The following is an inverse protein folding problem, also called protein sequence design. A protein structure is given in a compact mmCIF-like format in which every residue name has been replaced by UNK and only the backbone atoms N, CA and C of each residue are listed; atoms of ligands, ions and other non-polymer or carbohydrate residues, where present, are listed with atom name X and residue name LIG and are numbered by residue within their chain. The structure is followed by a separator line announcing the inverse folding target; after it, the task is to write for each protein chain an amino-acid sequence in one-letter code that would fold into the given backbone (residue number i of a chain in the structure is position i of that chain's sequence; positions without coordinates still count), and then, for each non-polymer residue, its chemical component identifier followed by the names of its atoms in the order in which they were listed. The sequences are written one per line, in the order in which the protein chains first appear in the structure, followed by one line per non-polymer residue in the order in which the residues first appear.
data_IF_587644682002
#
_entry.id   IF_587644682002
#
_cell.length_a   1.000
_cell.length_b   1.000
_cell.length_c   1.000
_cell.angle_alpha   90.00
_cell.angle_beta   90.00
_cell.angle_gamma   90.00
#
_symmetry.space_group_name_H-M   'P 1'
#
loop_
_entity.id
_entity.type
_entity.pdbx_description
1 polymer ?
#
# COMPACT_ATOMS: atom_id res chain seq x y z
N UNK A 1 -1.05 13.00 -1.90
CA UNK A 1 -1.13 13.37 -3.78
C UNK A 1 -0.33 11.76 -4.23
N UNK A 2 -0.66 11.84 -5.44
CA UNK A 2 0.18 10.34 -5.91
C UNK A 2 1.55 10.24 -6.07
N UNK A 3 2.59 11.56 -5.43
CA UNK A 3 3.75 11.16 -5.90
C UNK A 3 4.27 10.70 -4.41
N UNK A 4 3.63 10.52 -2.71
CA UNK A 4 3.51 9.53 -2.05
C UNK A 4 3.85 7.64 -2.54
N UNK A 5 2.49 7.76 -3.28
CA UNK A 5 2.69 6.54 -3.46
C UNK A 5 3.36 6.08 -4.39
N UNK A 6 4.05 6.96 -5.61
CA UNK A 6 4.94 6.67 -6.54
C UNK A 6 6.24 6.10 -5.69
N UNK A 7 6.46 7.26 -4.74
CA UNK A 7 7.90 7.37 -3.96
C UNK A 7 7.62 5.57 -2.96
N UNK A 8 6.85 5.48 -2.33
CA UNK A 8 6.87 4.30 -2.20
C UNK A 8 6.95 2.98 -2.43
N UNK A 9 6.08 2.88 -3.86
CA UNK A 9 6.66 1.79 -4.25
C UNK A 9 8.19 2.05 -5.56
N UNK A 10 8.43 2.85 -5.90
CA UNK A 10 9.80 3.11 -6.07
C UNK A 10 10.83 2.71 -5.23
N UNK A 11 10.57 3.06 -3.27
CA UNK A 11 11.69 2.50 -2.98
C UNK A 11 11.56 1.26 -2.49
N UNK A 12 10.35 0.62 -2.72
CA UNK A 12 10.05 -1.06 -2.63
C UNK A 12 10.86 -1.69 -3.38
N UNK A 13 10.91 -1.07 -4.80
CA UNK A 13 11.60 -1.64 -5.78
C UNK A 13 12.89 -1.31 -5.63
N UNK A 14 13.45 -0.48 -5.39
CA UNK A 14 14.86 -0.25 -5.20
C UNK A 14 15.53 -1.16 -4.13
N UNK A 15 14.89 -1.50 -3.26
CA UNK A 15 14.76 -2.20 -1.75
C UNK A 15 15.16 -3.98 -2.45
N UNK A 16 14.13 -4.24 -3.70
CA UNK A 16 14.54 -5.55 -3.59
C UNK A 16 14.91 -5.98 -5.02
N UNK A 17 15.13 -4.92 -5.89
CA UNK A 17 15.80 -5.25 -6.99
C UNK A 17 14.31 -5.48 -8.55
N UNK A 18 13.17 -5.79 -7.57
CA UNK A 18 12.43 -6.25 -8.32
C UNK A 18 11.32 -6.66 -7.68
N UNK A 19 10.03 -6.21 -7.87
CA UNK A 19 8.71 -6.46 -7.18
C UNK A 19 7.37 -7.55 -7.76
N UNK A 20 8.12 -7.88 -8.87
CA UNK A 20 7.58 -9.05 -9.39
C UNK A 20 7.31 -10.49 -8.79
N UNK A 21 5.68 -10.90 -8.61
CA UNK A 21 5.56 -11.91 -8.02
C UNK A 21 5.86 -12.15 -6.47
N UNK A 22 6.07 -10.40 -5.65
CA UNK A 22 6.08 -10.48 -4.37
C UNK A 22 4.29 -10.33 -4.43
N UNK A 23 4.07 -10.55 -2.62
CA UNK A 23 3.01 -10.38 -2.40
C UNK A 23 2.88 -8.90 -1.26
N UNK A 24 1.81 -8.27 -1.79
CA UNK A 24 1.16 -7.04 -1.09
C UNK A 24 0.33 -6.86 -0.29
N UNK A 25 0.65 -6.19 0.83
CA UNK A 25 -1.08 -5.89 1.54
C UNK A 25 -1.08 -4.72 1.43
N UNK A 26 -1.94 -3.61 1.36
CA UNK A 26 -2.44 -2.35 1.43
C UNK A 26 -3.55 -2.22 2.36
N UNK A 27 -3.05 -1.47 3.88
CA UNK A 27 -4.03 -0.90 4.23
C UNK A 27 -4.45 0.05 4.33
N UNK A 28 -5.84 0.18 4.01
CA UNK A 28 -6.95 1.46 4.05
C UNK A 28 -7.11 1.54 2.50
N UNK A 29 -8.42 1.75 2.11
CA UNK A 29 -9.18 1.73 0.80
C UNK A 29 -9.29 3.39 0.28
N UNK A 30 -9.22 4.41 1.13
CA UNK A 30 -9.29 5.99 0.41
C UNK A 30 -8.09 5.52 -1.01
N UNK A 31 -8.36 7.31 -1.70
CA UNK A 31 -7.86 7.87 -2.65
C UNK A 31 -5.88 6.94 -2.13
N UNK A 32 -5.10 7.61 -1.51
CA UNK A 32 -4.10 7.20 -1.53
C UNK A 32 -3.51 5.61 -1.43
N UNK A 33 -4.62 5.11 -0.88
CA UNK A 33 -4.75 2.86 -0.59
C UNK A 33 -4.90 2.44 -2.22
N UNK A 34 -5.76 3.32 -2.68
CA UNK A 34 -5.99 2.67 -4.10
C UNK A 34 -4.85 2.92 -5.29
N UNK A 35 -4.53 4.37 -4.86
CA UNK A 35 -3.48 4.45 -5.71
C UNK A 35 -2.45 3.27 -5.47
N UNK A 36 -1.43 2.91 -4.60
CA UNK A 36 -0.76 1.95 -4.14
C UNK A 36 -0.77 0.85 -4.50
N UNK A 37 -1.99 0.26 -4.09
CA UNK A 37 -2.83 -0.88 -4.82
C UNK A 37 -2.47 -0.73 -5.89
N UNK A 38 -2.62 0.49 -6.76
CA UNK A 38 -2.65 -0.09 -8.39
C UNK A 38 -1.45 -0.16 -8.95
N UNK A 39 -0.63 0.49 -8.15
CA UNK A 39 0.83 0.50 -8.69
C UNK A 39 1.49 -0.52 -8.08
N UNK A 40 1.29 -1.28 -7.24
CA UNK A 40 1.74 -2.38 -6.56
C UNK A 40 1.65 -3.72 -7.86
N UNK A 41 0.10 -3.59 -8.04
CA UNK A 41 -0.85 -4.08 -8.94
C UNK A 41 0.34 -4.01 -10.04
N UNK A 42 1.07 -3.25 -11.08
CA UNK A 42 1.41 -2.47 -12.11
C UNK A 42 3.01 -3.35 -12.29
N UNK A 43 3.41 -3.50 -10.63
CA UNK A 43 4.70 -3.93 -10.57
C UNK A 43 4.98 -4.93 -10.61
N UNK A 44 3.70 -5.82 -10.62
CA UNK A 44 3.78 -7.42 -10.55
C UNK A 44 3.41 -8.43 -9.72
N UNK A 45 2.81 -6.96 -8.44
CA UNK A 45 2.56 -7.41 -7.04
C UNK A 45 1.11 -8.53 -6.59
N UNK A 46 0.96 -9.83 -6.54
CA UNK A 46 -0.55 -10.05 -6.04
C UNK A 46 -0.58 -8.94 -4.56
N UNK A 47 -1.83 -8.25 -4.84
CA UNK A 47 -2.02 -6.67 -3.93
C UNK A 47 -3.23 -7.14 -3.03
N UNK A 48 -3.42 -7.16 -1.78
CA UNK A 48 -4.98 -7.19 -1.45
C UNK A 48 -4.58 -6.38 -0.61
N UNK A 49 -5.75 -5.22 -0.47
CA UNK A 49 -6.57 -4.46 0.16
C UNK A 49 -7.11 -4.32 1.54
N UNK A 50 -6.88 -3.79 2.73
CA UNK A 50 -8.38 -4.06 3.24
C UNK A 50 -9.49 -2.80 3.59
N UNK A 51 -10.72 -3.33 3.81
CA UNK A 51 -11.81 -2.20 3.39
C UNK A 51 -12.31 -2.40 4.98
N UNK A 52 -12.17 -1.11 5.56
CA UNK A 52 -13.30 -1.12 6.67
C UNK A 52 -14.45 -1.08 6.31
N UNK A 53 -15.67 -1.24 7.27
CA UNK A 53 -17.08 -1.67 7.03
C UNK A 53 -17.78 -0.32 6.47
N UNK A 54 -18.06 -0.61 5.07
CA UNK A 54 -18.68 0.12 4.17
C UNK A 54 -20.24 0.54 4.36
N UNK A 55 -20.33 1.60 4.23
CA UNK A 55 -21.94 1.67 3.95
C UNK A 55 -22.51 1.53 2.38
N UNK A 56 -23.88 1.03 2.29
CA UNK A 56 -24.25 0.94 0.76
C UNK A 56 -23.63 0.24 -0.50
N UNK A 57 -22.44 -0.97 0.62
CA UNK A 57 -21.86 -2.10 -0.07
C UNK A 57 -21.32 -1.81 -1.24
N UNK A 58 -20.64 -0.40 -1.31
CA UNK A 58 -19.42 0.06 -2.75
C UNK A 58 -18.74 -0.11 -1.86
N UNK A 59 -17.91 -0.56 -2.47
CA UNK A 59 -16.47 -0.97 -2.72
C UNK A 59 -15.68 -0.85 -4.09
N UNK A 60 -14.66 0.05 -4.26
CA UNK A 60 -14.02 0.31 -4.83
C UNK A 60 -12.88 0.20 -4.96
N UNK A 61 -11.93 -1.10 -5.07
CA UNK A 61 -10.74 -1.29 -5.13
C UNK A 61 -9.89 -1.64 -6.82
N UNK A 62 -8.75 -1.31 -7.63
CA UNK A 62 -8.40 -1.31 -8.28
C UNK A 62 -8.44 -2.97 -8.63
N UNK A 63 -8.78 -2.84 -10.50
CA UNK A 63 -9.07 -4.27 -10.79
C UNK A 63 -7.93 -5.14 -10.79
N UNK A 64 -8.05 -6.60 -9.99
CA UNK A 64 -7.24 -7.80 -9.66
C UNK A 64 -6.23 -7.46 -8.54
N UNK A 65 -7.38 -6.71 -7.83
CA UNK A 65 -6.84 -6.61 -6.25
C UNK A 65 -7.96 -7.94 -5.36
N UNK A 66 -7.06 -8.54 -4.63
CA UNK A 66 -7.98 -9.19 -3.90
C UNK A 66 -8.54 -8.06 -2.56
N UNK A 67 -9.60 -8.25 -2.03
CA UNK A 67 -10.07 -7.37 -0.92
C UNK A 67 -9.93 -8.24 0.68
N UNK A 68 -9.78 -7.88 1.94
CA UNK A 68 -10.31 -8.53 3.03
C UNK A 68 -10.57 -7.47 4.30
N UNK A 69 -11.65 -7.64 5.51
CA UNK A 69 -12.14 -6.70 6.04
C UNK A 69 -10.52 -6.10 6.91
N UNK A 70 -10.99 -5.03 7.11
CA UNK A 70 -9.42 -3.99 7.85
C UNK A 70 -9.60 -5.14 9.52
N UNK A 71 -10.10 -5.70 10.22
CA UNK A 71 -9.82 -6.98 11.72
C UNK A 71 -9.17 -7.78 10.79
N UNK A 72 -9.22 -8.16 9.71
CA UNK A 72 -8.05 -9.61 9.46
C UNK A 72 -6.76 -9.20 8.53
N UNK A 73 -6.35 -7.46 8.80
CA UNK A 73 -5.21 -7.16 8.38
C UNK A 73 -4.18 -8.28 8.79
N UNK A 74 -4.08 -8.39 10.41
CA UNK A 74 -2.78 -9.11 10.61
C UNK A 74 -2.52 -10.31 9.90
N UNK A 75 -3.68 -11.32 10.06
CA UNK A 75 -3.94 -12.54 9.38
C UNK A 75 -3.10 -12.19 7.16
N UNK A 76 -3.65 -11.54 7.00
CA UNK A 76 -3.45 -11.25 5.20
C UNK A 76 -1.68 -11.01 5.22
N UNK A 77 -1.52 -9.84 6.62
CA UNK A 77 0.30 -9.42 6.86
C UNK A 77 0.94 -10.39 6.78
N UNK A 78 0.61 -11.55 7.75
CA UNK A 78 1.92 -13.25 7.78
C UNK A 78 1.58 -13.60 6.53
N UNK A 79 2.92 -14.05 5.93
CA UNK A 79 3.34 -14.04 4.85
C UNK A 79 3.14 -13.48 3.88
N UNK A 80 3.08 -11.89 3.47
CA UNK A 80 2.85 -10.89 2.90
C UNK A 80 4.18 -10.31 2.81
N UNK A 81 5.10 -10.36 1.52
CA UNK A 81 6.35 -9.69 1.53
C UNK A 81 6.55 -7.87 1.94
N UNK A 82 5.47 -7.48 1.90
CA UNK A 82 5.70 -5.90 1.79
C UNK A 82 4.25 -5.61 2.26
N UNK A 83 3.83 -4.62 3.06
CA UNK A 83 3.09 -3.91 3.76
C UNK A 83 2.90 -2.27 3.27
N UNK A 84 1.75 -1.87 3.04
CA UNK A 84 2.04 -0.26 2.74
C UNK A 84 0.59 0.44 3.62
N UNK A 85 0.65 0.85 4.92
CA UNK A 85 -0.80 1.71 5.12
C UNK A 85 -0.62 3.04 4.71
N UNK A 86 -1.91 2.76 4.88
CA UNK A 86 -2.42 4.32 4.04
C UNK A 86 -3.66 4.65 4.77
N UNK A 87 -3.71 5.21 5.80
CA UNK A 87 -5.17 5.24 6.49
C UNK A 87 -5.23 6.97 7.04
N UNK A 88 -6.53 6.71 7.50
CA UNK A 88 -7.14 8.15 8.56
C UNK A 88 -7.26 7.97 9.42
N UNK A 89 -6.71 6.62 10.04
CA UNK A 89 -7.22 5.83 11.24
C UNK A 89 -6.50 7.15 12.11
N UNK A 90 -7.28 7.08 13.79
CA UNK A 90 -6.46 8.36 14.83
C UNK A 90 -5.89 7.28 15.38
N UNK A 91 -5.87 5.85 15.25
CA UNK A 91 -5.17 4.94 15.86
C UNK A 91 -3.72 4.08 15.13
N UNK A 92 -2.87 3.38 15.69
CA UNK A 92 -1.88 2.65 15.03
C UNK A 92 -2.71 2.00 14.27
N UNK A 93 -2.33 1.38 12.87
CA UNK A 93 -3.02 -0.05 12.10
C UNK A 93 -2.35 -1.16 12.39
N UNK A 94 -0.95 -0.89 12.88
CA UNK A 94 -0.11 -1.62 12.84
C UNK A 94 0.62 -1.55 14.56
N UNK A 95 0.93 -2.50 15.46
CA UNK A 95 1.25 -2.10 16.54
C UNK A 95 2.56 -3.12 16.52
N UNK A 96 3.06 -2.42 16.89
CA UNK A 96 4.51 -3.51 17.76
C UNK A 96 4.13 -4.82 17.96
N UNK A 97 3.58 -4.70 19.22
CA UNK A 97 3.44 -6.05 19.51
C UNK A 97 2.58 -7.11 18.62
N UNK A 98 1.80 -6.54 18.27
CA UNK A 98 1.31 -7.62 16.88
C UNK A 98 1.69 -7.71 16.12
N UNK A 99 2.78 -6.78 15.68
CA UNK A 99 3.66 -7.33 14.45
C UNK A 99 4.90 -8.05 15.03
N UNK A 100 5.43 -8.09 15.88
CA UNK A 100 6.36 -9.14 17.16
C UNK A 100 5.94 -10.68 16.61
N UNK A 101 4.56 -10.61 16.86
CA UNK A 101 4.03 -12.26 16.82
C UNK A 101 3.52 -12.80 15.76
N UNK A 102 3.65 -12.05 14.55
CA UNK A 102 3.67 -12.70 13.25
C UNK A 102 4.59 -13.87 12.90
N UNK A 103 4.52 -15.31 12.56
CA UNK A 103 5.02 -16.36 11.87
C UNK A 103 6.40 -15.97 11.13
N UNK A 104 5.53 -15.42 10.05
CA UNK A 104 6.13 -14.60 9.20
C UNK A 104 5.91 -13.31 8.21
N UNK A 105 7.13 -12.07 8.92
CA UNK A 105 6.79 -10.68 9.18
C UNK A 105 7.19 -10.22 8.05
N UNK A 106 6.55 -9.34 7.11
CA UNK A 106 6.55 -8.51 5.78
C UNK A 106 8.14 -8.22 6.23
N UNK A 107 9.31 -7.89 4.75
CA UNK A 107 9.89 -7.77 4.81
C UNK A 107 10.34 -6.22 4.52
N UNK A 108 9.62 -5.52 4.39
CA UNK A 108 9.13 -3.77 4.31
C UNK A 108 8.44 -3.56 4.50
N UNK A 109 7.76 -2.31 5.10
CA UNK A 109 7.07 -1.84 5.74
C UNK A 109 7.13 -0.38 5.20
N UNK A 110 5.88 0.15 4.60
CA UNK A 110 6.14 1.58 4.12
C UNK A 110 4.62 2.42 5.42
N UNK A 111 4.45 3.40 5.82
CA UNK A 111 3.92 4.06 6.05
C UNK A 111 3.19 5.54 5.70
N UNK A 112 2.18 5.37 5.10
CA UNK A 112 2.18 6.90 4.06
C UNK A 112 1.32 8.09 4.96
N UNK A 113 0.66 7.13 6.43
CA UNK A 113 -0.23 8.31 6.61
C UNK A 113 0.06 9.05 7.30
N UNK A 114 -0.69 10.55 8.00
CA UNK A 114 -0.32 11.83 9.04
C UNK A 114 -1.10 11.78 9.82
N UNK A 115 -1.22 11.82 10.56
CA UNK A 115 -0.33 10.97 11.73
C UNK A 115 -0.10 9.84 11.54
N UNK A 116 0.85 9.10 12.22
CA UNK A 116 1.71 7.87 11.55
C UNK A 116 0.61 6.71 12.11
N UNK A 117 0.72 5.62 10.94
CA UNK A 117 -0.92 4.33 11.08
C UNK A 117 0.56 3.14 11.51
N UNK A 118 1.45 3.19 11.44
CA UNK A 118 2.28 1.97 12.35
C UNK A 118 3.60 2.74 13.61
N UNK A 119 3.17 1.59 14.09
CA UNK A 119 3.97 2.23 15.48
C UNK A 119 5.21 1.93 15.14
N UNK A 120 6.60 3.32 15.50
CA UNK A 120 7.73 3.11 15.44
C UNK A 120 8.53 2.04 15.71
N UNK A 121 7.98 1.28 16.58
CA UNK A 121 8.83 0.47 17.47
C UNK A 121 8.68 -1.24 16.28
N UNK A 122 7.82 -1.29 15.22
CA UNK A 122 7.65 -1.80 14.10
C UNK A 122 9.21 -2.34 13.47
N UNK A 123 10.19 -0.98 13.47
CA UNK A 123 11.10 -0.98 12.59
C UNK A 123 12.37 -1.92 13.53
N UNK A 124 11.56 -2.19 14.66
CA UNK A 124 13.06 -3.66 15.20
C UNK A 124 12.94 -4.82 14.25
N UNK A 125 11.86 -5.26 13.49
CA UNK A 125 11.42 -6.34 13.28
C UNK A 125 11.55 -6.25 11.46
N UNK A 126 11.60 -5.37 11.10
CA UNK A 126 11.60 -4.84 9.42
C UNK A 126 11.92 -3.48 9.24
N UNK A 127 12.21 -3.57 7.54
CA UNK A 127 12.88 -2.21 7.72
C UNK A 127 11.48 -1.38 6.86
N UNK A 128 11.06 -0.46 7.62
CA UNK A 128 10.47 1.24 7.83
C UNK A 128 10.28 1.96 7.39
N UNK A 129 9.99 2.52 5.91
CA UNK A 129 9.65 3.56 5.44
C UNK A 129 8.94 4.39 5.92
N UNK A 130 8.59 6.06 6.49
CA UNK A 130 7.57 6.59 7.04
C UNK A 130 7.55 7.84 5.49
N UNK A 131 6.83 8.62 5.24
CA UNK A 131 6.81 9.48 4.40
C UNK A 131 7.84 10.13 4.10
N UNK A 132 8.01 10.62 5.40
CA UNK A 132 9.61 11.75 5.34
C UNK A 132 10.64 11.03 4.88
N UNK A 133 11.00 9.70 5.04
CA UNK A 133 12.52 8.89 4.48
C UNK A 133 12.13 8.70 3.31
N UNK A 134 10.50 9.01 2.67
CA UNK A 134 10.93 8.54 1.29
C UNK A 134 10.81 10.25 0.72
N UNK A 135 10.56 11.11 0.80
CA UNK A 135 11.24 12.40 0.43
C UNK A 135 12.60 13.11 0.01
N UNK A 136 13.69 12.01 0.68
CA UNK A 136 14.97 12.09 0.59
C UNK A 136 15.46 11.25 -0.43
N UNK A 137 14.93 9.93 -0.65
CA UNK A 137 15.59 8.90 -1.45
C UNK A 137 14.65 8.60 -2.77
N UNK A 138 13.94 9.42 -3.04
CA UNK A 138 13.42 9.37 -4.66
C UNK A 138 14.26 9.88 -5.48
N UNK A 139 15.08 9.33 -6.35
CA UNK A 139 15.68 9.78 -7.61
C UNK A 139 15.31 9.21 -8.72
N UNK A 140 13.61 9.54 -9.27
CA UNK A 140 13.33 8.94 -9.87
C UNK A 140 13.50 9.40 -11.63
N UNK A 141 13.78 8.85 -12.30
CA UNK A 141 13.84 9.03 -13.90
C UNK A 141 12.80 9.54 -14.02
N UNK A 142 12.95 11.05 -14.75
CA UNK A 142 11.19 11.88 -15.48
C UNK A 142 10.71 10.96 -16.19
N UNK A 143 11.18 10.28 -16.77
CA UNK A 143 10.54 9.08 -18.22
C UNK A 143 9.77 8.11 -17.71
N UNK A 144 10.38 7.49 -16.22
CA UNK A 144 9.63 6.10 -15.45
C UNK A 144 8.40 7.25 -14.80
N UNK A 145 8.68 8.08 -13.86
CA UNK A 145 7.60 9.44 -13.24
C UNK A 145 6.67 9.18 -13.93
N UNK A 146 6.67 9.77 -15.42
CA UNK A 146 5.52 10.24 -16.40
C UNK A 146 4.72 8.80 -16.70
N UNK A 147 5.50 7.50 -16.82
CA UNK A 147 4.77 6.48 -17.36
C UNK A 147 3.95 5.54 -15.95
N UNK A 148 4.37 5.61 -15.13
CA UNK A 148 3.79 5.63 -13.51
C UNK A 148 2.72 6.50 -13.41
N UNK A 149 2.61 8.00 -13.72
CA UNK A 149 1.63 8.76 -13.88
C UNK A 149 0.45 8.43 -14.87
N UNK A 150 1.13 8.11 -15.97
CA UNK A 150 -0.18 7.86 -17.29
C UNK A 150 -1.21 6.20 -16.97
N UNK A 151 -0.08 5.34 -16.17
CA UNK A 151 -0.67 4.11 -16.04
C UNK A 151 -1.98 4.69 -14.61
N UNK A 152 -1.33 4.90 -13.59
CA UNK A 152 -2.38 5.70 -12.70
C UNK A 152 -3.59 6.11 -13.12
N UNK A 153 -3.03 7.44 -13.52
CA UNK A 153 -4.76 8.31 -14.53
C UNK A 153 -5.57 7.60 -15.25
N UNK A 154 -5.09 6.63 -16.03
CA UNK A 154 -5.72 5.55 -17.25
C UNK A 154 -6.53 4.55 -16.13
N UNK A 155 -5.69 3.96 -15.18
CA UNK A 155 -6.79 3.15 -14.14
C UNK A 155 -7.55 3.68 -13.14
N UNK A 156 -7.31 5.10 -13.10
CA UNK A 156 -8.24 5.83 -11.94
C UNK A 156 -9.62 6.00 -12.53
N UNK A 157 -9.21 6.26 -14.07
CA UNK A 157 -10.63 7.01 -15.09
C UNK A 157 -11.52 5.41 -15.22
N UNK A 158 -10.95 4.13 -15.43
CA UNK A 158 -11.71 2.87 -15.47
C UNK A 158 -12.31 2.65 -13.90
N UNK A 159 -11.29 2.81 -13.09
CA UNK A 159 -12.08 2.54 -11.57
C UNK A 159 -13.31 3.63 -11.27
N UNK A 160 -13.36 5.30 -11.97
CA UNK A 160 -14.21 6.10 -11.91
C UNK A 160 -15.43 5.65 -12.84
N UNK A 161 -15.46 5.27 -14.14
CA UNK A 161 -16.49 4.22 -15.00
C UNK A 161 -17.19 3.46 -14.66
N UNK A 162 -16.31 2.57 -13.81
CA UNK A 162 -16.75 1.16 -13.16
C UNK A 162 -17.90 1.51 -12.43
N UNK A 163 -17.28 2.74 -11.60
CA UNK A 163 -18.37 3.02 -9.93
C UNK A 163 -19.75 4.02 -11.25
N UNK A 164 -19.35 4.20 -11.87
CA UNK A 164 -20.58 5.17 -12.59
C UNK A 164 -21.32 4.25 -13.12
N UNK A 165 -21.43 3.03 -13.79
CA UNK A 165 -22.46 1.71 -14.19
C UNK A 165 -23.07 1.33 -13.19
N UNK A 166 -22.95 1.23 -11.76
CA UNK A 166 -23.62 0.85 -10.14
C UNK A 166 -25.01 1.46 -10.18
#
# INVERSE_FOLDING_TARGET
SGSAAESAVSALARRFGTLMGMTALVIGNGEMGRLTAALLRDAGCSVTVTLRSYRHGETVVPAGCSVVQYGERYSAMDGADVIVSATTSPHYTVTRERFAALERPPRAAVDLAIPRDIEPGVSEFTQLYNIDDLGVSCEIDPATLARARAAIDAHMERLHRWDNYR
#
